data_IF_150082465967
#
_entry.id   IF_150082465967
#
_cell.length_a   1.000
_cell.length_b   1.000
_cell.length_c   1.000
_cell.angle_alpha   90.00
_cell.angle_beta   90.00
_cell.angle_gamma   90.00
#
_symmetry.space_group_name_H-M   'P 1'
#
loop_
_entity.id
_entity.type
_entity.pdbx_description
1 polymer ?
#
# COMPACT_ATOMS: atom_id res chain seq x y z
N UNK A 1 -4.81 21.82 -20.18
CA UNK A 1 -4.92 20.27 -20.50
C UNK A 1 -3.42 19.63 -20.34
N UNK A 2 -2.64 20.83 -19.64
CA UNK A 2 -1.38 20.22 -18.70
C UNK A 2 -1.38 19.45 -17.74
N UNK A 3 -2.44 19.97 -16.95
CA UNK A 3 -3.00 18.88 -15.43
C UNK A 3 -2.93 17.32 -15.88
N UNK A 4 -3.59 17.14 -16.38
CA UNK A 4 -4.47 16.07 -17.07
C UNK A 4 -3.14 15.04 -17.74
N UNK A 5 -2.68 15.76 -18.36
CA UNK A 5 -1.58 14.74 -19.01
C UNK A 5 -0.57 14.53 -17.87
N UNK A 6 -0.56 15.57 -16.75
CA UNK A 6 0.07 14.98 -15.53
C UNK A 6 0.11 14.13 -14.72
N UNK A 7 -1.48 14.18 -14.55
CA UNK A 7 -2.25 13.35 -13.51
C UNK A 7 -2.56 11.76 -14.45
N UNK A 8 -2.81 11.72 -15.46
CA UNK A 8 -3.73 10.27 -16.10
C UNK A 8 -2.03 9.50 -16.84
N UNK A 9 -1.42 10.50 -17.46
CA UNK A 9 0.01 10.38 -18.40
C UNK A 9 -0.60 10.02 -19.90
N UNK A 10 0.25 9.98 -20.81
CA UNK A 10 -0.31 9.93 -22.37
C UNK A 10 0.18 8.46 -22.68
N UNK A 11 0.79 7.53 -21.73
CA UNK A 11 1.62 6.38 -22.34
C UNK A 11 1.36 5.18 -21.81
N UNK A 12 1.77 4.12 -21.98
CA UNK A 12 1.33 2.70 -21.80
C UNK A 12 2.61 2.10 -20.58
N UNK A 13 3.21 2.57 -20.80
CA UNK A 13 4.04 2.39 -18.92
C UNK A 13 3.23 2.03 -17.70
N UNK A 14 2.46 3.09 -17.99
CA UNK A 14 1.75 3.15 -16.54
C UNK A 14 0.93 1.82 -16.15
N UNK A 15 0.71 1.17 -16.93
CA UNK A 15 -0.01 -0.20 -16.94
C UNK A 15 0.59 -1.32 -16.41
N UNK A 16 1.96 -1.70 -16.45
CA UNK A 16 2.97 -2.59 -15.98
C UNK A 16 3.46 -1.99 -14.47
N UNK A 17 3.65 -0.50 -14.36
CA UNK A 17 3.50 0.14 -12.97
C UNK A 17 2.66 -0.77 -11.84
N UNK A 18 1.15 -0.45 -11.96
CA UNK A 18 0.11 -0.72 -11.83
C UNK A 18 -0.03 -2.56 -11.33
N UNK A 19 0.43 -2.92 -12.81
CA UNK A 19 0.19 -4.90 -12.53
C UNK A 19 1.68 -5.06 -11.58
N UNK A 20 2.62 -4.58 -11.31
CA UNK A 20 3.79 -4.97 -10.45
C UNK A 20 3.01 -4.96 -8.78
N UNK A 21 2.25 -3.17 -8.46
CA UNK A 21 1.73 -3.19 -7.59
C UNK A 21 0.64 -4.16 -7.21
N UNK A 22 0.06 -4.36 -8.20
CA UNK A 22 -1.34 -5.23 -8.06
C UNK A 22 -0.90 -6.29 -7.57
N UNK A 23 0.05 -7.15 -8.32
CA UNK A 23 0.93 -8.75 -8.24
C UNK A 23 1.35 -8.39 -6.79
N UNK A 24 1.92 -7.82 -6.08
CA UNK A 24 2.81 -7.63 -4.55
C UNK A 24 1.47 -7.62 -3.92
N UNK A 25 0.79 -6.91 -4.08
CA UNK A 25 -0.40 -6.68 -3.37
C UNK A 25 -1.25 -8.07 -2.93
N UNK A 26 -1.62 -8.73 -4.10
CA UNK A 26 -2.19 -9.88 -3.78
C UNK A 26 -0.94 -11.36 -3.63
N UNK A 27 -0.09 -11.17 -3.53
CA UNK A 27 1.15 -11.87 -2.86
C UNK A 27 1.46 -11.91 -1.70
N UNK A 28 1.37 -10.29 -1.21
CA UNK A 28 1.35 -9.74 0.53
C UNK A 28 -0.47 -10.56 0.76
N UNK A 29 -1.15 -10.54 0.39
CA UNK A 29 -2.66 -10.91 0.96
C UNK A 29 -2.78 -12.63 0.71
N UNK A 30 -2.30 -12.95 0.01
CA UNK A 30 -2.06 -14.93 -0.24
C UNK A 30 -1.49 -14.93 0.65
N UNK A 31 0.16 -14.39 1.38
CA UNK A 31 0.87 -15.10 2.84
C UNK A 31 -0.06 -14.87 3.60
N UNK A 32 -1.07 -13.20 3.96
CA UNK A 32 -1.68 -13.55 5.44
C UNK A 32 -2.75 -14.79 5.14
N UNK A 33 -3.44 -14.82 3.93
CA UNK A 33 -4.48 -16.09 4.21
C UNK A 33 -4.57 -17.17 4.06
N UNK A 34 -2.78 -17.62 3.48
CA UNK A 34 -2.59 -19.08 3.62
C UNK A 34 -1.75 -19.62 5.01
N UNK A 35 -2.78 -20.64 5.66
CA UNK A 35 -2.05 -21.14 6.96
C UNK A 35 -0.62 -21.61 7.21
N UNK A 36 -0.02 -21.11 6.18
CA UNK A 36 1.80 -21.17 6.52
C UNK A 36 2.27 -20.41 7.57
N UNK A 37 3.29 -21.12 8.64
CA UNK A 37 3.52 -20.57 9.54
C UNK A 37 4.14 -19.68 9.91
N UNK A 38 4.69 -18.92 8.79
CA UNK A 38 5.85 -18.05 9.14
C UNK A 38 5.46 -16.28 9.09
N UNK A 39 4.46 -16.13 9.43
CA UNK A 39 4.16 -14.24 9.70
C UNK A 39 2.89 -14.45 10.55
N UNK A 40 3.49 -15.36 11.82
CA UNK A 40 3.27 -14.60 13.36
C UNK A 40 2.61 -13.16 13.21
N UNK A 41 2.34 -12.38 13.88
CA UNK A 41 1.92 -10.79 14.09
C UNK A 41 3.69 -10.21 13.65
N UNK A 42 4.48 -10.62 14.03
CA UNK A 42 5.92 -9.83 14.27
C UNK A 42 6.45 -9.73 12.05
N UNK A 43 5.72 -10.67 11.53
CA UNK A 43 6.07 -11.08 9.98
C UNK A 43 5.22 -9.90 9.01
N UNK A 44 4.24 -9.54 9.82
CA UNK A 44 3.14 -8.15 8.95
C UNK A 44 3.58 -7.51 8.55
N UNK A 45 4.53 -6.34 9.52
CA UNK A 45 4.72 -5.05 9.50
C UNK A 45 6.04 -5.17 8.64
N UNK A 46 7.04 -6.15 8.42
CA UNK A 46 7.58 -6.37 7.61
C UNK A 46 7.07 -6.42 5.87
N UNK A 47 6.20 -7.17 5.62
CA UNK A 47 5.26 -7.55 4.64
C UNK A 47 4.67 -5.88 4.28
N UNK A 48 4.06 -5.24 4.91
CA UNK A 48 3.41 -3.94 4.84
C UNK A 48 4.56 -2.64 4.69
N UNK A 49 5.71 -2.69 5.06
CA UNK A 49 6.65 -2.39 4.95
C UNK A 49 7.43 -2.23 3.27
N UNK A 50 7.55 -3.71 2.99
CA UNK A 50 7.72 -3.96 1.77
C UNK A 50 6.66 -3.54 0.88
N UNK A 51 5.11 -3.76 1.21
CA UNK A 51 4.39 -3.18 -0.20
C UNK A 51 4.44 -1.29 0.00
N UNK A 52 4.92 -0.92 0.98
CA UNK A 52 4.95 0.75 0.74
C UNK A 52 6.23 0.72 0.39
N UNK A 53 6.94 0.29 0.31
CA UNK A 53 8.64 0.00 -0.63
C UNK A 53 8.20 0.05 -2.05
N UNK A 54 7.56 -0.71 -2.14
CA UNK A 54 7.12 -1.54 -3.68
C UNK A 54 6.38 -0.02 -4.20
N UNK A 55 5.29 0.45 -3.52
CA UNK A 55 4.76 1.76 -3.91
C UNK A 55 5.19 2.87 -3.73
N UNK A 56 6.08 3.13 -3.29
CA UNK A 56 6.86 4.63 -3.07
C UNK A 56 7.63 4.16 -4.23
N UNK A 57 8.88 2.89 -4.54
CA UNK A 57 9.36 2.87 -5.98
C UNK A 57 8.57 2.83 -6.89
N UNK A 58 7.09 2.39 -6.99
CA UNK A 58 6.29 2.87 -8.60
C UNK A 58 5.94 3.78 -8.63
N UNK A 59 5.66 5.07 -7.49
CA UNK A 59 5.29 6.18 -7.75
C UNK A 59 6.59 7.39 -8.07
N UNK A 60 7.90 6.86 -7.30
CA UNK A 60 9.16 7.14 -8.15
C UNK A 60 9.59 6.91 -9.71
N UNK A 61 8.99 6.11 -9.58
CA UNK A 61 9.78 5.43 -11.56
C UNK A 61 9.15 6.14 -12.10
N UNK A 62 7.01 6.62 -11.72
CA UNK A 62 6.40 7.20 -12.44
C UNK A 62 6.75 8.85 -12.90
N UNK A 63 6.99 9.20 -11.40
CA UNK A 63 8.37 10.63 -11.23
C UNK A 63 8.78 10.60 -12.48
N UNK A 64 10.34 9.74 -12.25
CA UNK A 64 11.38 9.46 -13.40
C UNK A 64 10.84 9.45 -14.61
N UNK A 65 9.76 8.57 -15.11
CA UNK A 65 9.31 8.37 -16.18
C UNK A 65 8.01 8.92 -17.16
N UNK A 66 7.81 10.06 -16.69
CA UNK A 66 6.63 11.02 -17.03
C UNK A 66 5.27 10.33 -16.72
N UNK A 67 4.98 9.77 -16.20
CA UNK A 67 4.17 8.47 -15.41
C UNK A 67 3.22 9.71 -14.81
N UNK A 68 2.07 9.43 -14.93
CA UNK A 68 0.82 9.69 -14.41
C UNK A 68 0.73 9.99 -12.64
N UNK A 69 0.82 10.93 -11.88
CA UNK A 69 0.67 11.07 -10.31
C UNK A 69 -0.53 10.19 -10.02
N UNK A 70 -1.29 9.89 -10.33
CA UNK A 70 -2.44 9.04 -10.13
C UNK A 70 -2.36 7.74 -9.79
N UNK A 71 -1.31 7.17 -10.71
CA UNK A 71 -0.43 5.97 -10.47
C UNK A 71 0.02 5.85 -9.31
N UNK A 72 0.97 6.66 -9.12
CA UNK A 72 1.88 7.05 -7.81
C UNK A 72 0.99 6.71 -6.65
N UNK A 73 -0.03 7.72 -6.19
CA UNK A 73 -1.37 8.15 -5.60
C UNK A 73 -1.84 6.59 -5.42
N UNK A 74 -2.14 6.15 -6.21
CA UNK A 74 -3.04 4.58 -6.64
C UNK A 74 -2.38 3.58 -6.04
N UNK A 75 -1.17 3.77 -6.31
CA UNK A 75 -0.18 2.34 -5.32
C UNK A 75 -0.03 2.67 -3.86
N UNK A 76 0.53 3.71 -3.56
CA UNK A 76 0.40 3.77 -2.08
C UNK A 76 -0.37 3.62 -1.34
N UNK A 77 -1.68 4.61 -1.95
CA UNK A 77 -3.11 3.98 -1.59
C UNK A 77 -3.69 2.55 -1.24
N UNK A 78 -3.13 1.72 -1.92
CA UNK A 78 -3.59 0.20 -1.90
C UNK A 78 -2.83 -0.14 -1.35
N UNK A 79 -1.62 0.20 -0.97
CA UNK A 79 -0.50 -0.52 -0.02
C UNK A 79 -0.78 -0.20 1.03
N UNK A 80 -1.59 1.12 1.16
CA UNK A 80 -1.58 1.72 3.27
C UNK A 80 -2.90 1.21 3.61
N UNK A 81 -4.12 0.72 2.39
CA UNK A 81 -5.27 0.05 3.00
C UNK A 81 -5.22 -1.19 2.82
N UNK A 82 -4.10 -1.82 2.42
CA UNK A 82 -4.12 -3.30 2.41
C UNK A 82 -3.44 -3.48 4.54
N UNK A 83 -3.38 -2.97 5.31
CA UNK A 83 -2.85 -3.01 6.31
C UNK A 83 -4.38 -2.92 7.36
N UNK A 84 -5.01 -2.27 6.61
CA UNK A 84 -6.25 -1.94 7.71
C UNK A 84 -7.51 -2.93 6.79
N UNK A 85 -7.42 -3.89 6.08
CA UNK A 85 -8.57 -4.32 5.74
C UNK A 85 -8.11 -6.18 5.81
N UNK A 86 -6.80 -6.24 4.66
CA UNK A 86 -6.70 -7.77 4.83
C UNK A 86 -6.38 -8.28 6.07
N UNK A 87 -5.28 -8.03 6.74
CA UNK A 87 -5.54 -9.07 8.21
C UNK A 87 -6.40 -9.10 9.10
N UNK A 88 -7.14 -7.95 9.32
CA UNK A 88 -8.52 -8.65 10.37
C UNK A 88 -9.71 -8.96 9.41
N UNK A 89 -9.99 -8.66 8.06
CA UNK A 89 -10.61 -9.80 7.18
C UNK A 89 -10.16 -11.23 7.36
N UNK A 90 -8.75 -11.72 6.84
CA UNK A 90 -8.07 -12.79 7.15
C UNK A 90 -8.65 -13.40 8.24
N UNK A 91 -8.58 -13.03 9.43
CA UNK A 91 -8.33 -13.30 10.33
C UNK A 91 -10.03 -13.31 11.23
N UNK A 92 -10.99 -12.64 10.72
CA UNK A 92 -12.58 -12.91 10.59
C UNK A 92 -12.82 -14.36 9.99
N UNK A 93 -12.34 -14.32 8.90
CA UNK A 93 -12.37 -15.34 8.03
C UNK A 93 -12.07 -16.46 8.36
N UNK A 94 -10.93 -16.55 9.62
CA UNK A 94 -10.29 -17.94 10.19
C UNK A 94 -11.37 -18.50 11.25
N UNK A 95 -12.14 -17.25 11.74
CA UNK A 95 -13.18 -17.32 13.00
C UNK A 95 -12.19 -17.01 13.85
N UNK A 96 -11.16 -16.91 14.24
CA UNK A 96 -10.41 -16.33 15.06
C UNK A 96 -11.15 -15.14 16.25
N UNK A 97 -10.77 -16.33 18.00
CA UNK A 97 -11.32 -14.97 18.83
C UNK A 97 -10.07 -13.90 19.49
N UNK A 98 -10.83 -13.21 20.47
CA UNK A 98 -9.83 -12.60 21.23
C UNK A 98 -9.16 -13.51 22.52
N UNK A 99 -7.75 -13.47 21.86
CA UNK A 99 -6.88 -14.02 23.21
C UNK A 99 -6.64 -15.50 22.73
N UNK A 100 -6.81 -16.09 21.48
CA UNK A 100 -6.38 -17.29 21.06
C UNK A 100 -4.56 -17.21 20.31
N UNK A 101 -3.49 -17.04 21.18
CA UNK A 101 -2.37 -17.11 20.90
C UNK A 101 -1.32 -16.79 19.76
N UNK A 102 -2.13 -15.66 18.84
CA UNK A 102 -1.62 -15.22 17.78
C UNK A 102 -2.42 -13.86 16.74
N UNK A 103 -2.90 -13.16 17.73
CA UNK A 103 -3.34 -12.56 17.19
C UNK A 103 -2.97 -11.14 17.76
N UNK A 104 -2.22 -10.72 17.19
CA UNK A 104 -1.63 -9.39 16.71
C UNK A 104 -1.41 -9.08 15.17
N UNK A 105 -2.75 -8.76 14.94
CA UNK A 105 -2.75 -7.83 13.76
C UNK A 105 -1.90 -6.26 13.87
N UNK A 106 -1.51 -5.86 12.80
CA UNK A 106 -1.11 -4.65 12.98
C UNK A 106 -1.70 -3.25 13.74
N UNK A 107 -2.06 -3.44 14.36
CA UNK A 107 -3.38 -2.37 15.44
C UNK A 107 -3.06 -1.03 14.98
N UNK A 108 -3.63 -0.32 14.17
CA UNK A 108 -3.53 1.38 14.27
C UNK A 108 -3.51 1.57 16.42
N UNK A 109 -4.50 0.73 16.29
CA UNK A 109 -5.13 1.22 18.14
C UNK A 109 -4.25 -0.22 18.94
N UNK A 110 -3.68 0.79 20.33
CA UNK A 110 -3.02 -0.15 21.64
C UNK A 110 -4.14 -1.11 22.34
N UNK A 111 -5.61 -0.95 22.06
CA UNK A 111 -6.67 -1.83 22.44
C UNK A 111 -6.76 -3.00 21.74
N UNK A 112 -6.76 -4.34 22.48
CA UNK A 112 -7.28 -4.89 21.76
C UNK A 112 -8.68 -5.20 21.64
N UNK A 113 -9.16 -5.31 20.14
CA UNK A 113 -10.30 -5.20 19.59
C UNK A 113 -10.57 -6.76 18.87
N UNK A 114 -12.09 -7.08 19.02
CA UNK A 114 -12.47 -7.78 18.04
C UNK A 114 -12.19 -7.90 16.89
N UNK A 115 -12.05 -8.85 16.06
CA UNK A 115 -11.58 -8.95 14.42
C UNK A 115 -12.24 -7.89 13.20
N UNK A 116 -13.99 -8.64 13.78
CA UNK A 116 -14.72 -7.46 13.48
C UNK A 116 -14.67 -5.91 13.54
N UNK A 117 -14.63 -5.58 14.87
CA UNK A 117 -14.18 -4.35 15.34
C UNK A 117 -13.12 -3.86 14.76
N UNK A 118 -12.13 -4.17 15.16
CA UNK A 118 -10.73 -3.89 14.33
C UNK A 118 -10.92 -3.61 12.20
N UNK A 119 -12.08 -4.42 11.65
CA UNK A 119 -12.13 -4.13 10.53
C UNK A 119 -12.77 -3.08 9.97
N UNK A 120 -14.11 -2.76 10.76
CA UNK A 120 -15.19 -1.50 10.90
C UNK A 120 -14.19 -0.66 11.21
N UNK A 121 -13.04 -0.27 12.32
CA UNK A 121 -12.45 0.91 12.40
C UNK A 121 -11.49 1.00 11.11
N UNK A 122 -11.06 -0.07 10.95
CA UNK A 122 -10.02 -0.10 9.12
C UNK A 122 -10.60 0.34 7.74
N UNK A 123 -11.85 0.10 7.74
CA UNK A 123 -12.80 0.33 7.31
C UNK A 123 -13.48 2.52 7.37
N UNK A 124 -13.42 2.66 8.23
CA UNK A 124 -13.32 3.72 8.84
C UNK A 124 -12.35 5.18 9.03
N UNK A 125 -11.28 4.51 9.27
CA UNK A 125 -10.36 5.32 9.43
C UNK A 125 -9.23 5.31 8.08
N UNK A 126 -8.83 3.99 8.01
CA UNK A 126 -8.24 3.37 6.76
C UNK A 126 -7.93 3.88 5.67
N UNK A 127 -9.46 4.03 4.95
CA UNK A 127 -9.40 5.18 3.23
C UNK A 127 -8.79 6.78 4.15
N UNK A 128 -8.77 6.98 4.95
CA UNK A 128 -8.75 8.88 5.29
C UNK A 128 -7.09 8.91 5.67
N UNK A 129 -6.45 7.82 6.27
CA UNK A 129 -5.28 7.34 6.81
C UNK A 129 -4.56 7.02 5.37
N UNK A 130 -5.01 6.01 4.74
CA UNK A 130 -4.50 5.93 3.21
C UNK A 130 -4.49 7.31 2.17
N UNK A 131 -5.05 7.67 2.20
CA UNK A 131 -5.46 8.94 0.88
C UNK A 131 -4.21 9.96 1.88
N UNK A 132 -4.24 10.58 3.37
CA UNK A 132 -3.36 11.25 3.07
C UNK A 132 -1.85 10.75 3.19
N UNK A 133 -1.46 9.42 3.57
CA UNK A 133 0.00 8.30 3.48
C UNK A 133 0.16 8.87 1.75
N UNK A 134 -0.56 8.74 0.39
CA UNK A 134 -0.84 8.54 -0.57
C UNK A 134 -0.91 10.34 -1.38
N UNK A 135 -1.12 11.04 -0.93
CA UNK A 135 -1.03 12.12 -1.14
C UNK A 135 0.20 12.98 -0.52
N UNK A 136 1.07 12.40 0.49
CA UNK A 136 2.46 13.14 1.43
C UNK A 136 3.31 12.09 0.35
N UNK A 137 3.44 10.62 0.80
CA UNK A 137 4.40 9.80 0.55
C UNK A 137 4.25 9.71 -0.92
N UNK A 138 3.15 9.26 -1.37
CA UNK A 138 2.92 8.83 -3.01
C UNK A 138 3.56 10.43 -4.02
N UNK A 139 3.10 11.74 -3.58
CA UNK A 139 3.74 12.96 -4.24
C UNK A 139 5.21 13.24 -3.99
N UNK A 140 5.96 12.64 -2.64
CA UNK A 140 7.67 12.99 -2.32
C UNK A 140 8.40 12.17 -2.66
N UNK A 141 7.73 10.85 -3.43
CA UNK A 141 8.12 9.84 -4.01
C UNK A 141 8.62 10.38 -5.84
N UNK A 142 7.27 10.76 -5.63
CA UNK A 142 6.83 11.06 -7.69
C UNK A 142 7.89 12.29 -7.78
N UNK A 143 8.03 13.37 -6.93
CA UNK A 143 8.79 14.79 -6.49
C UNK A 143 10.23 14.06 -7.16
N UNK A 144 10.81 13.14 -5.96
CA UNK A 144 11.74 12.91 -5.58
C UNK A 144 12.68 12.13 -7.86
N UNK A 145 11.73 11.15 -8.06
CA UNK A 145 12.20 10.68 -9.12
C UNK A 145 11.75 11.49 -10.28
N UNK A 146 11.07 12.83 -10.22
CA UNK A 146 11.26 13.54 -11.08
C UNK A 146 12.09 14.80 -11.21
N UNK A 147 13.08 14.97 -9.91
CA UNK A 147 13.82 15.48 -9.65
C UNK A 147 15.29 14.66 -10.50
N UNK A 148 15.15 13.63 -9.98
CA UNK A 148 16.23 12.36 -10.43
C UNK A 148 16.29 12.75 -11.93
N UNK A 149 15.52 12.63 -12.68
CA UNK A 149 15.52 12.77 -13.83
C UNK A 149 15.94 14.35 -14.78
N UNK A 150 15.87 15.14 -13.95
CA UNK A 150 15.77 16.51 -14.09
C UNK A 150 17.72 16.74 -13.64
N UNK A 151 17.88 16.30 -13.39
CA UNK A 151 19.54 16.47 -13.01
C UNK A 151 20.20 15.37 -14.36
N UNK A 152 19.44 14.08 -14.36
CA UNK A 152 20.08 13.52 -15.49
C UNK A 152 20.04 13.82 -16.73
N UNK A 153 19.23 14.82 -17.27
CA UNK A 153 18.87 15.51 -17.86
C UNK A 153 19.53 16.72 -18.57
N UNK A 154 20.08 17.08 -17.37
CA UNK A 154 21.27 18.56 -17.68
C UNK A 154 22.51 18.13 -18.09
N UNK A 155 23.09 18.57 -18.55
CA UNK A 155 24.54 18.36 -19.44
C UNK A 155 25.50 18.77 -18.52
#
# INVERSE_FOLDING_TARGET
MVSRALLLSTDRTPKRALGVVAAAFVAASLLVVLPWEPTGAAGRYPLWAALIAVAAGAAGDAGRRRGGLLVGWGAVFLATVWVFVVPPLAALARGDTLGDGGYAVPRPSVVALRPRAELLTGLRIGPVVALVVALTLGSAAFVAGAAVRRRTDRP
#
